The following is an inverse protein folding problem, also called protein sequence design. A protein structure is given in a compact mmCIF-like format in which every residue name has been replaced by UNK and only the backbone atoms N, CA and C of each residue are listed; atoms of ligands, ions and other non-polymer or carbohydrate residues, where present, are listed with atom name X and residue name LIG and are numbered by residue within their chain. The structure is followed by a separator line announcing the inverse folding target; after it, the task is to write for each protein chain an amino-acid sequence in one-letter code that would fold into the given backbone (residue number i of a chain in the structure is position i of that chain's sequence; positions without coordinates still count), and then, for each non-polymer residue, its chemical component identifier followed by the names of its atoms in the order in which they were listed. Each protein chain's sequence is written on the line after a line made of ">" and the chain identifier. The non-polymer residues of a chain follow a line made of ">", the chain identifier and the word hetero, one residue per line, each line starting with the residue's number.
data_IF_183604666279
#
_entry.id   IF_183604666279
#
_cell.length_a   1.000
_cell.length_b   1.000
_cell.length_c   1.000
_cell.angle_alpha   90.00
_cell.angle_beta   90.00
_cell.angle_gamma   90.00
#
_symmetry.space_group_name_H-M   'P 1'
#
loop_
_entity.id
_entity.type
_entity.pdbx_description
1 polymer ?
#
# COMPACT_ATOMS: atom_id res chain seq x y z
N UNK A 1 -13.06 10.28 -21.44
CA UNK A 1 -11.48 9.74 -20.42
C UNK A 1 -12.67 10.25 -19.07
N UNK A 2 -13.17 9.71 -17.96
CA UNK A 2 -14.02 10.14 -16.68
C UNK A 2 -12.82 10.71 -15.91
N UNK A 3 -13.25 11.44 -15.22
CA UNK A 3 -12.67 12.43 -14.43
C UNK A 3 -11.25 11.83 -13.49
N UNK A 4 -10.00 12.07 -13.98
CA UNK A 4 -9.06 11.20 -13.31
C UNK A 4 -8.75 11.93 -11.66
N UNK A 5 -8.74 10.97 -10.96
CA UNK A 5 -8.91 11.08 -9.16
C UNK A 5 -7.90 12.49 -9.11
N UNK A 6 -7.14 12.71 -9.93
CA UNK A 6 -5.98 13.75 -9.95
C UNK A 6 -6.21 15.31 -10.38
N UNK A 7 -7.26 15.27 -11.54
CA UNK A 7 -8.11 16.63 -11.86
C UNK A 7 -8.98 17.13 -10.43
N UNK A 8 -9.61 15.88 -9.70
CA UNK A 8 -10.29 16.31 -8.60
C UNK A 8 -9.69 16.86 -7.48
N UNK A 9 -8.37 16.13 -7.55
CA UNK A 9 -7.61 16.71 -6.26
C UNK A 9 -6.78 17.87 -6.59
N UNK A 10 -6.88 18.54 -7.49
CA UNK A 10 -6.17 19.74 -8.37
C UNK A 10 -7.22 20.66 -8.00
N UNK A 11 -8.53 20.19 -8.45
CA UNK A 11 -9.57 21.57 -8.10
C UNK A 11 -9.84 21.40 -7.12
N UNK A 12 -9.83 20.69 -5.94
CA UNK A 12 -10.16 20.69 -4.46
C UNK A 12 -9.17 21.41 -4.10
N UNK A 13 -7.65 21.61 -4.05
CA UNK A 13 -6.85 22.27 -3.81
C UNK A 13 -7.12 23.18 -3.89
N UNK A 14 -7.28 24.33 -5.28
CA UNK A 14 -7.19 24.76 -5.74
C UNK A 14 -8.38 25.74 -5.39
N UNK A 15 -9.63 25.18 -5.29
CA UNK A 15 -10.83 26.01 -4.86
C UNK A 15 -10.28 25.90 -2.82
N UNK A 16 -9.73 25.53 -2.40
CA UNK A 16 -9.45 25.25 -1.03
C UNK A 16 -8.40 26.46 -0.98
N UNK A 17 -7.74 26.17 -1.62
CA UNK A 17 -6.72 28.13 -1.18
C UNK A 17 -6.95 28.74 -1.61
N UNK A 18 -7.84 29.18 -2.50
CA UNK A 18 -9.09 30.03 -3.14
C UNK A 18 -9.34 30.85 -1.54
N UNK A 19 -10.55 29.99 -1.30
CA UNK A 19 -11.21 30.21 -0.41
C UNK A 19 -10.55 30.35 0.79
N UNK A 20 -9.39 29.70 1.47
CA UNK A 20 -8.56 30.33 2.32
C UNK A 20 -8.20 31.19 2.40
N UNK A 21 -7.26 31.72 1.05
CA UNK A 21 -6.95 33.42 0.65
C UNK A 21 -8.24 34.13 0.92
N UNK A 22 -9.33 34.05 0.55
CA UNK A 22 -10.20 34.96 0.78
C UNK A 22 -10.73 34.89 2.21
N UNK A 23 -11.00 33.96 2.68
CA UNK A 23 -11.11 34.07 4.37
C UNK A 23 -10.31 34.69 4.64
N UNK A 24 -9.23 34.77 4.90
CA UNK A 24 -7.78 35.56 5.57
C UNK A 24 -8.09 36.95 5.33
N UNK A 25 -8.12 37.58 4.06
CA UNK A 25 -7.82 38.76 3.80
C UNK A 25 -9.63 39.33 3.96
N UNK A 26 -10.33 38.65 4.21
CA UNK A 26 -11.72 39.38 4.39
C UNK A 26 -11.54 39.55 6.16
N UNK A 27 -11.23 38.18 6.56
CA UNK A 27 -11.30 38.46 8.26
C UNK A 27 -9.93 39.60 8.80
N UNK A 28 -8.58 39.29 8.47
CA UNK A 28 -8.16 40.12 8.84
C UNK A 28 -8.55 41.46 8.51
N UNK A 29 -8.94 41.81 7.33
CA UNK A 29 -9.55 43.47 7.30
C UNK A 29 -10.21 43.81 8.26
N UNK A 30 -11.09 42.63 8.68
CA UNK A 30 -12.42 43.23 9.73
C UNK A 30 -11.56 43.82 11.09
N UNK A 31 -10.78 42.63 11.55
CA UNK A 31 -10.14 42.00 12.96
C UNK A 31 -9.35 43.82 12.79
N UNK A 32 -8.32 44.08 11.75
CA UNK A 32 -7.30 44.86 11.90
C UNK A 32 -8.32 46.54 11.75
N UNK A 33 -9.09 46.35 11.29
CA UNK A 33 -9.94 47.46 11.54
C UNK A 33 -10.63 47.84 12.80
N UNK A 34 -11.05 47.19 13.27
CA UNK A 34 -11.73 47.14 15.19
C UNK A 34 -11.02 47.46 15.57
N UNK A 35 -9.63 46.56 15.68
CA UNK A 35 -8.42 46.52 16.76
C UNK A 35 -8.07 48.07 16.32
N UNK A 36 -7.84 48.41 15.03
CA UNK A 36 -7.09 49.92 14.69
C UNK A 36 -8.26 51.20 15.48
N UNK A 37 -9.15 51.14 15.44
CA UNK A 37 -10.27 52.15 15.58
C UNK A 37 -9.94 51.68 17.05
N UNK A 38 -9.95 50.85 18.04
CA UNK A 38 -9.84 50.51 19.52
C UNK A 38 -8.65 51.10 20.19
N UNK A 39 -7.40 51.16 19.13
CA UNK A 39 -6.14 51.35 19.91
C UNK A 39 -6.05 52.56 20.10
N UNK A 40 -6.56 52.88 18.65
CA UNK A 40 -6.65 54.99 18.31
C UNK A 40 -7.31 55.38 19.28
N UNK A 41 -8.75 55.07 19.75
CA UNK A 41 -9.25 55.85 20.52
C UNK A 41 -8.66 55.37 21.89
N UNK A 42 -8.57 54.63 22.03
CA UNK A 42 -7.81 54.24 23.92
C UNK A 42 -6.10 55.06 23.90
N UNK A 43 -5.56 55.36 22.77
CA UNK A 43 -4.40 56.44 22.44
C UNK A 43 -4.78 58.04 23.02
N UNK A 44 -5.57 57.94 21.92
CA UNK A 44 -6.40 59.60 21.98
C UNK A 44 -6.99 60.19 22.87
N UNK A 45 -7.85 59.01 24.18
CA UNK A 45 -8.07 59.25 25.28
C UNK A 45 -7.63 59.51 26.25
N UNK A 46 -6.21 58.69 26.48
CA UNK A 46 -5.10 58.97 27.29
C UNK A 46 -4.80 60.81 26.80
N UNK A 47 -4.44 60.72 25.69
CA UNK A 47 -3.66 62.68 24.99
C UNK A 47 -4.94 63.04 25.58
N UNK A 48 -6.58 63.01 25.35
CA UNK A 48 -7.44 63.94 25.85
C UNK A 48 -7.21 64.05 27.84
N UNK A 49 -6.64 63.19 28.28
CA UNK A 49 -7.00 63.15 29.57
C UNK A 49 -5.54 63.86 30.04
N UNK A 50 -4.67 63.65 29.34
CA UNK A 50 -3.20 65.13 29.63
C UNK A 50 -3.45 66.47 29.39
N UNK A 51 -4.18 66.60 28.40
CA UNK A 51 -4.67 67.76 27.98
C UNK A 51 -5.47 68.40 28.95
N UNK A 52 -6.78 67.94 29.37
CA UNK A 52 -7.28 67.71 30.15
C UNK A 52 -6.66 68.21 31.56
N UNK A 53 -6.26 67.38 31.63
CA UNK A 53 -5.32 68.08 33.38
C UNK A 53 -4.34 69.17 33.47
N UNK A 54 -3.46 69.36 32.10
CA UNK A 54 -2.76 70.45 31.81
C UNK A 54 -3.61 71.53 32.09
N UNK A 55 -5.30 71.86 31.12
CA UNK A 55 -6.31 72.84 31.72
C UNK A 55 -6.80 72.76 32.77
N UNK A 56 -6.72 72.25 33.31
CA UNK A 56 -7.29 72.03 35.12
C UNK A 56 -6.43 73.33 36.19
N UNK A 57 -5.65 73.28 35.01
CA UNK A 57 -4.63 74.15 36.31
C UNK A 57 -4.85 75.80 35.65
N UNK A 58 -4.89 75.93 34.37
CA UNK A 58 -5.37 77.26 33.93
C UNK A 58 -6.77 77.53 33.68
N UNK A 59 -7.83 76.57 33.63
CA UNK A 59 -9.23 76.92 33.54
C UNK A 59 -9.96 77.41 34.94
N UNK A 60 -8.83 77.34 36.25
CA UNK A 60 -9.81 78.16 37.52
C UNK A 60 -9.80 79.57 37.51
N UNK A 61 -9.95 80.01 36.56
CA UNK A 61 -10.16 81.62 37.02
C UNK A 61 -10.64 82.46 35.69
N UNK A 62 -10.67 82.39 34.82
CA UNK A 62 -10.83 83.65 33.49
C UNK A 62 -9.98 82.99 31.96
N UNK A 63 -11.31 83.80 31.22
CA UNK A 63 -11.36 83.29 29.56
C UNK A 63 -9.96 83.76 29.01
N UNK A 64 -9.07 84.39 29.63
CA UNK A 64 -8.06 85.23 29.33
C UNK A 64 -6.87 84.09 29.41
N UNK A 65 -6.55 83.41 30.32
CA UNK A 65 -5.47 82.25 30.26
C UNK A 65 -5.29 81.38 28.72
N UNK A 66 -6.91 81.32 28.23
CA UNK A 66 -6.55 80.56 27.32
C UNK A 66 -5.74 80.35 25.88
N UNK A 67 -5.97 81.45 25.80
CA UNK A 67 -5.00 82.53 24.62
C UNK A 67 -3.49 81.85 24.53
N UNK A 68 -2.82 81.69 25.83
CA UNK A 68 -2.00 81.25 26.30
C UNK A 68 -1.36 79.71 25.93
N UNK A 69 -2.28 78.97 25.77
CA UNK A 69 -2.07 77.33 25.80
C UNK A 69 -2.73 77.35 23.94
N UNK A 70 -3.17 78.01 23.23
CA UNK A 70 -3.66 77.61 21.92
C UNK A 70 -2.38 77.31 21.12
N UNK A 71 -1.28 77.52 21.35
CA UNK A 71 -0.25 77.26 19.92
C UNK A 71 -0.06 75.77 20.79
N UNK A 72 0.02 75.52 22.25
CA UNK A 72 0.31 73.89 22.70
C UNK A 72 -0.52 73.03 21.91
N UNK A 73 -2.19 73.64 21.95
CA UNK A 73 -3.02 72.54 21.68
C UNK A 73 -3.05 72.69 19.49
N UNK A 74 -2.57 73.40 19.26
CA UNK A 74 -2.40 73.35 17.95
C UNK A 74 -1.09 72.29 17.66
N UNK A 75 -0.25 72.71 18.37
CA UNK A 75 1.06 71.75 17.99
C UNK A 75 0.57 70.29 18.40
N UNK A 76 0.00 70.05 19.22
CA UNK A 76 -0.31 68.63 19.84
C UNK A 76 -0.79 68.13 18.55
N UNK A 77 -2.30 69.22 18.02
CA UNK A 77 -3.22 68.78 16.80
C UNK A 77 -2.66 67.91 15.78
N UNK A 78 -1.50 69.00 15.66
CA UNK A 78 -0.60 68.99 14.01
C UNK A 78 0.31 67.59 14.17
N UNK A 79 0.83 67.37 15.75
CA UNK A 79 1.14 65.95 15.76
C UNK A 79 0.73 64.52 15.75
N UNK A 80 -1.07 64.48 16.27
CA UNK A 80 -1.92 63.90 16.23
C UNK A 80 -2.57 63.77 14.98
N UNK A 81 -2.88 64.71 14.03
CA UNK A 81 -3.56 64.96 13.04
C UNK A 81 -4.69 64.48 13.44
N UNK A 82 -5.27 65.34 14.57
CA UNK A 82 -6.72 65.52 15.05
C UNK A 82 -6.83 66.57 15.20
N UNK A 83 -8.65 66.96 15.15
CA UNK A 83 -8.69 68.20 15.66
C UNK A 83 -9.09 68.03 17.17
N UNK A 84 -8.88 69.26 17.71
CA UNK A 84 -8.91 69.27 19.38
C UNK A 84 -10.00 70.53 20.05
N UNK A 85 -10.66 70.05 20.53
CA UNK A 85 -11.92 71.48 20.66
C UNK A 85 -11.66 71.26 22.37
N UNK A 86 -12.13 72.55 23.11
CA UNK A 86 -12.04 72.64 24.69
C UNK A 86 -13.82 73.17 24.52
N UNK A 87 -14.46 72.47 25.47
CA UNK A 87 -15.85 72.74 25.65
C UNK A 87 -16.22 72.87 26.83
N UNK A 88 -17.19 74.03 26.77
CA UNK A 88 -17.71 74.74 28.43
C UNK A 88 -18.71 73.37 28.93
N UNK A 89 -19.37 73.35 30.27
CA UNK A 89 -20.16 72.29 30.71
C UNK A 89 -21.91 72.14 29.96
N UNK A 90 -21.75 73.34 29.15
CA UNK A 90 -22.96 73.70 27.99
C UNK A 90 -22.73 73.35 27.02
N UNK A 91 -21.90 72.59 26.61
CA UNK A 91 -21.32 72.41 25.06
C UNK A 91 -20.88 73.17 24.14
N UNK A 92 -20.61 74.73 24.19
CA UNK A 92 -20.15 75.60 23.79
C UNK A 92 -18.55 75.31 23.60
N UNK A 93 -18.41 75.15 21.82
CA UNK A 93 -16.66 75.56 22.02
C UNK A 93 -15.96 76.32 22.49
N UNK A 94 -15.34 76.37 23.30
CA UNK A 94 -14.69 77.90 23.77
C UNK A 94 -12.80 77.89 22.89
N UNK A 95 -12.50 76.88 22.84
CA UNK A 95 -11.13 76.77 21.73
C UNK A 95 -11.54 75.66 20.89
N UNK A 96 -10.93 75.71 19.72
CA UNK A 96 -10.77 74.77 18.54
C UNK A 96 -9.35 75.15 17.62
N UNK A 97 -8.59 73.93 17.79
CA UNK A 97 -7.32 73.70 16.93
C UNK A 97 -6.98 74.34 15.79
N UNK A 98 -8.11 74.30 14.80
CA UNK A 98 -8.40 74.67 13.50
C UNK A 98 -8.34 75.85 13.70
N UNK A 99 -7.86 76.75 13.75
CA UNK A 99 -7.95 78.11 13.99
C UNK A 99 -9.34 78.77 14.32
N UNK A 100 -9.65 78.64 15.53
CA UNK A 100 -10.61 78.70 15.93
C UNK A 100 -11.87 78.92 15.44
N UNK A 101 -12.48 77.96 14.33
CA UNK A 101 -13.24 78.35 12.87
C UNK A 101 -14.78 77.63 14.02
N UNK A 102 -14.63 77.39 14.64
CA UNK A 102 -15.69 77.04 15.42
C UNK A 102 -16.36 77.02 16.99
N UNK A 103 -15.08 78.31 16.79
CA UNK A 103 -15.26 78.56 18.47
C UNK A 103 -16.65 79.54 18.88
N UNK A 104 -17.46 79.14 20.12
CA UNK A 104 -18.21 79.94 20.09
C UNK A 104 -19.69 78.87 19.65
N UNK A 105 -19.49 77.59 19.08
CA UNK A 105 -20.53 77.40 18.22
C UNK A 105 -21.04 76.09 19.05
N UNK A 106 -22.24 75.99 19.67
CA UNK A 106 -23.14 75.32 20.21
C UNK A 106 -23.38 73.93 19.96
N UNK A 107 -22.66 72.51 20.09
CA UNK A 107 -22.93 71.32 20.02
C UNK A 107 -24.17 71.11 20.82
N UNK A 108 -25.39 70.94 19.73
CA UNK A 108 -27.03 70.51 19.54
C UNK A 108 -27.08 69.29 20.30
N UNK A 109 -27.51 69.22 21.77
CA UNK A 109 -27.54 67.78 22.41
C UNK A 109 -26.46 67.12 22.79
N UNK A 110 -25.28 67.97 23.15
CA UNK A 110 -24.53 67.57 23.52
C UNK A 110 -24.49 66.51 25.45
N UNK A 111 -23.73 65.27 25.13
CA UNK A 111 -23.84 64.72 26.14
C UNK A 111 -22.94 64.06 26.18
N UNK A 112 -21.66 64.29 27.12
CA UNK A 112 -20.37 63.67 26.75
C UNK A 112 -20.41 62.24 27.81
N UNK A 113 -21.82 61.79 28.26
CA UNK A 113 -22.20 60.50 28.77
C UNK A 113 -22.76 59.84 27.99
N UNK A 114 -23.45 60.18 26.65
CA UNK A 114 -23.98 59.34 25.38
C UNK A 114 -23.22 58.50 24.58
N UNK A 115 -21.82 57.80 25.15
CA UNK A 115 -21.21 57.32 24.23
C UNK A 115 -21.24 55.83 25.30
N UNK A 116 -22.06 55.66 26.32
CA UNK A 116 -22.40 54.41 27.22
C UNK A 116 -21.05 54.12 27.80
N UNK A 117 -20.62 52.67 27.72
CA UNK A 117 -19.44 52.13 28.25
C UNK A 117 -18.27 52.01 27.15
N UNK A 118 -18.24 52.73 25.98
CA UNK A 118 -17.57 52.85 24.94
C UNK A 118 -16.70 54.30 25.68
N UNK A 119 -15.67 54.57 25.72
CA UNK A 119 -14.38 55.77 25.55
C UNK A 119 -14.82 57.11 24.52
N UNK A 120 -14.98 56.02 23.10
CA UNK A 120 -15.30 56.98 22.11
C UNK A 120 -16.46 56.57 21.14
N UNK A 121 -16.70 57.61 20.06
CA UNK A 121 -17.64 57.50 19.21
C UNK A 121 -17.52 57.63 18.03
N UNK A 122 -17.70 57.25 16.64
CA UNK A 122 -17.43 56.90 15.23
C UNK A 122 -18.44 57.51 14.79
N UNK A 123 -18.63 58.43 13.61
CA UNK A 123 -19.43 59.20 12.45
C UNK A 123 -19.07 60.59 12.70
N UNK A 124 -20.47 61.51 11.85
CA UNK A 124 -20.13 62.56 11.67
C UNK A 124 -20.20 63.88 13.00
N UNK A 125 -19.96 62.98 14.22
CA UNK A 125 -19.77 63.81 15.82
C UNK A 125 -20.71 64.76 15.69
N UNK A 126 -21.99 65.08 16.06
CA UNK A 126 -23.73 65.81 15.80
C UNK A 126 -23.62 66.42 15.03
N UNK A 127 -23.22 66.00 13.58
CA UNK A 127 -23.15 66.80 11.97
C UNK A 127 -22.22 67.86 11.79
N UNK A 128 -21.18 67.84 12.81
CA UNK A 128 -20.29 69.16 12.52
C UNK A 128 -19.11 68.65 11.50
N UNK A 129 -18.81 67.50 11.10
CA UNK A 129 -18.18 67.33 10.22
C UNK A 129 -18.60 66.60 9.26
N UNK A 130 -18.19 67.15 8.04
CA UNK A 130 -18.89 66.29 6.82
C UNK A 130 -18.21 65.10 6.39
N UNK A 131 -17.66 64.23 7.30
CA UNK A 131 -17.00 63.12 7.04
C UNK A 131 -16.87 62.73 8.04
N UNK A 132 -16.66 61.22 8.32
CA UNK A 132 -16.76 60.36 9.69
C UNK A 132 -15.27 60.06 10.86
N UNK A 133 -15.81 60.62 11.90
CA UNK A 133 -14.68 60.69 12.68
C UNK A 133 -14.32 60.12 13.75
N UNK A 134 -13.49 59.77 14.51
CA UNK A 134 -13.09 58.52 15.71
C UNK A 134 -12.91 59.97 16.21
N UNK A 135 -14.11 59.78 17.54
CA UNK A 135 -14.32 61.30 18.77
C UNK A 135 -14.20 60.58 20.18
N UNK A 136 -13.30 61.06 21.23
CA UNK A 136 -12.88 60.89 22.68
C UNK A 136 -12.89 62.18 23.35
N UNK A 137 -13.68 62.24 24.29
CA UNK A 137 -13.95 63.07 24.96
C UNK A 137 -13.12 62.60 27.04
N UNK A 138 -12.85 63.36 27.40
CA UNK A 138 -11.65 63.87 28.34
C UNK A 138 -12.72 65.04 29.71
N UNK A 139 -12.62 64.66 30.71
CA UNK A 139 -13.56 65.66 31.59
C UNK A 139 -12.34 66.94 32.16
N UNK A 140 -12.58 67.87 31.64
CA UNK A 140 -11.53 68.64 33.01
C UNK A 140 -12.50 68.91 33.88
N UNK A 141 -11.25 68.59 35.10
CA UNK A 141 -11.93 68.16 36.55
C UNK A 141 -11.12 69.37 37.50
N UNK A 142 -12.02 69.82 38.16
CA UNK A 142 -10.93 70.52 39.20
C UNK A 142 -11.94 70.94 40.73
N UNK A 143 -11.32 70.74 41.92
CA UNK A 143 -12.41 70.92 42.94
C UNK A 143 -13.56 70.71 43.01
N UNK A 144 -13.50 69.10 43.03
CA UNK A 144 -14.38 68.36 43.06
C UNK A 144 -15.32 68.74 41.84
N UNK A 145 -14.87 69.58 41.12
CA UNK A 145 -16.15 69.88 39.61
C UNK A 145 -15.61 69.73 38.31
N UNK A 146 -16.47 69.48 37.64
CA UNK A 146 -16.44 69.39 36.18
C UNK A 146 -16.66 70.69 35.26
N UNK A 147 -15.37 71.31 34.44
CA UNK A 147 -15.76 73.00 34.40
C UNK A 147 -15.77 72.79 32.72
N UNK A 148 -15.12 71.74 32.07
CA UNK A 148 -15.79 71.34 30.75
C UNK A 148 -15.13 70.25 30.22
N UNK A 149 -15.17 69.88 28.91
CA UNK A 149 -14.62 68.42 28.40
C UNK A 149 -13.21 68.98 27.33
N UNK A 150 -12.34 67.64 26.96
CA UNK A 150 -11.02 67.97 26.10
C UNK A 150 -11.83 67.28 25.06
N UNK A 151 -12.30 67.55 23.60
CA UNK A 151 -12.59 66.38 22.34
C UNK A 151 -11.39 66.23 21.52
N UNK A 152 -11.32 65.41 21.47
CA UNK A 152 -10.56 64.86 20.34
C UNK A 152 -10.89 64.16 19.10
N UNK A 153 -10.73 64.39 17.52
CA UNK A 153 -11.57 64.16 16.45
C UNK A 153 -10.09 63.72 15.61
N UNK A 154 -9.97 62.72 15.34
CA UNK A 154 -9.64 61.75 14.46
C UNK A 154 -10.37 61.79 12.95
N UNK A 155 -9.97 62.11 11.87
CA UNK A 155 -10.22 61.58 10.38
C UNK A 155 -10.58 60.25 10.35
N UNK A 156 -11.70 59.41 10.18
CA UNK A 156 -11.87 58.02 10.06
C UNK A 156 -10.65 57.54 8.78
N UNK A 157 -10.54 58.00 7.35
CA UNK A 157 -9.77 58.19 6.63
C UNK A 157 -8.17 57.70 7.30
N UNK A 158 -7.98 58.69 8.01
CA UNK A 158 -6.63 58.46 8.35
C UNK A 158 -6.30 57.06 9.15
N UNK A 159 -6.93 56.43 10.15
CA UNK A 159 -7.16 54.86 10.54
C UNK A 159 -7.01 54.44 9.49
N UNK A 160 -8.22 54.60 8.30
CA UNK A 160 -7.82 53.56 7.26
C UNK A 160 -6.72 53.38 6.52
N UNK A 161 -5.97 54.70 6.33
CA UNK A 161 -4.60 54.44 5.42
C UNK A 161 -3.36 53.93 6.31
N UNK A 162 -3.35 53.75 7.93
CA UNK A 162 -2.70 53.29 8.81
C UNK A 162 -3.12 52.02 8.51
N UNK A 163 -4.43 51.22 8.80
CA UNK A 163 -4.84 49.90 8.75
C UNK A 163 -4.46 49.46 7.33
N UNK A 164 -4.81 50.25 5.86
CA UNK A 164 -4.32 49.47 4.73
C UNK A 164 -2.89 49.16 4.70
N UNK A 165 -1.86 50.42 5.03
CA UNK A 165 -0.63 49.52 5.15
C UNK A 165 -0.15 48.51 5.92
N UNK A 166 -1.27 48.02 6.86
CA UNK A 166 -0.79 46.99 7.44
C UNK A 166 -1.31 45.69 6.67
N UNK A 167 -2.62 46.27 6.02
CA UNK A 167 -2.93 44.47 5.44
C UNK A 167 -2.36 44.89 4.49
N UNK A 168 -1.49 45.30 3.61
CA UNK A 168 -1.13 45.30 2.42
C UNK A 168 0.18 43.71 2.90
N UNK A 169 0.75 43.84 4.12
CA UNK A 169 1.76 42.96 4.64
C UNK A 169 0.95 41.29 4.83
N UNK A 170 -0.28 41.40 5.41
CA UNK A 170 -0.78 40.55 5.67
C UNK A 170 -1.14 39.24 3.99
N UNK A 171 -1.47 40.60 3.25
CA UNK A 171 -1.93 40.13 1.65
C UNK A 171 -0.60 39.49 0.76
N UNK A 172 0.70 40.16 1.34
CA UNK A 172 1.92 39.49 0.60
C UNK A 172 2.13 38.32 1.34
N UNK A 173 2.10 38.23 2.55
CA UNK A 173 1.68 37.09 3.33
C UNK A 173 1.57 35.79 2.75
N UNK A 174 -0.09 36.07 2.77
CA UNK A 174 -0.77 34.83 2.15
C UNK A 174 -0.25 34.48 0.81
N UNK A 175 0.33 35.40 -0.11
CA UNK A 175 0.09 35.45 -1.51
C UNK A 175 1.89 34.07 -1.52
N UNK A 176 2.86 34.56 -0.61
CA UNK A 176 3.67 33.96 -0.35
C UNK A 176 3.19 32.46 0.04
N UNK A 177 2.73 32.26 0.77
CA UNK A 177 2.09 30.91 1.40
C UNK A 177 1.56 30.67 0.40
N UNK A 178 0.64 31.21 -0.56
CA UNK A 178 -0.34 30.24 -1.48
C UNK A 178 0.81 29.53 -2.63
N UNK A 179 2.07 30.26 -2.90
CA UNK A 179 2.51 30.46 -3.99
C UNK A 179 3.52 29.16 -3.17
N UNK A 180 4.34 28.62 -1.95
CA UNK A 180 4.67 27.84 -1.40
C UNK A 180 3.64 26.75 -1.45
N UNK A 181 2.64 26.40 -1.32
CA UNK A 181 1.42 25.87 -1.40
C UNK A 181 1.54 24.70 -2.81
N UNK A 182 1.06 25.53 -3.94
CA UNK A 182 1.59 25.27 -5.37
C UNK A 182 2.83 24.57 -5.70
N UNK A 183 4.15 24.51 -4.68
CA UNK A 183 5.09 23.80 -4.55
C UNK A 183 5.34 22.67 -4.41
N UNK A 184 4.12 22.30 -3.07
CA UNK A 184 3.79 20.78 -2.54
C UNK A 184 2.88 20.47 -3.40
N UNK A 185 2.22 20.72 -4.28
CA UNK A 185 1.53 20.01 -5.23
C UNK A 185 2.47 19.18 -6.06
N UNK A 186 2.89 20.13 -6.79
CA UNK A 186 3.94 20.00 -7.81
C UNK A 186 4.99 18.34 -7.34
N UNK A 187 5.47 19.05 -5.78
CA UNK A 187 6.33 17.29 -5.73
C UNK A 187 5.27 16.27 -5.36
N UNK A 188 4.65 16.50 -4.82
CA UNK A 188 2.97 15.63 -4.75
C UNK A 188 3.01 14.88 -6.09
N UNK A 189 2.77 15.90 -7.24
CA UNK A 189 2.37 14.95 -8.49
C UNK A 189 3.83 14.16 -8.84
N UNK A 190 4.70 14.64 -8.48
CA UNK A 190 6.40 14.05 -9.18
C UNK A 190 6.63 12.81 -8.42
N UNK A 191 6.09 12.71 -6.71
CA UNK A 191 6.64 11.63 -6.32
C UNK A 191 5.17 10.36 -5.91
N UNK A 192 4.17 10.94 -6.16
CA UNK A 192 3.16 9.76 -5.60
C UNK A 192 2.38 10.04 -7.06
N UNK A 193 2.09 11.05 -8.03
CA UNK A 193 1.01 10.46 -8.58
C UNK A 193 1.28 9.90 -9.83
N UNK A 194 2.47 10.23 -10.34
CA UNK A 194 3.10 10.10 -11.59
C UNK A 194 3.74 8.14 -11.40
N UNK A 195 4.27 7.50 -10.17
CA UNK A 195 4.30 6.49 -9.66
C UNK A 195 3.14 5.64 -9.87
N UNK A 196 2.12 6.31 -9.11
CA UNK A 196 0.84 5.47 -8.85
C UNK A 196 0.39 5.30 -10.49
N UNK A 197 0.50 6.16 -11.71
CA UNK A 197 0.31 5.92 -12.97
C UNK A 197 1.04 4.69 -13.69
N UNK A 198 1.96 4.79 -13.62
CA UNK A 198 2.82 3.66 -13.71
C UNK A 198 2.73 2.61 -13.49
N UNK A 199 2.06 2.47 -11.97
CA UNK A 199 2.12 1.27 -11.45
C UNK A 199 0.26 0.51 -11.86
N UNK A 200 -0.27 1.50 -12.05
CA UNK A 200 -1.70 0.61 -12.44
C UNK A 200 -1.28 0.46 -13.66
N UNK A 201 -0.92 1.66 -14.55
CA UNK A 201 -0.50 0.71 -16.12
C UNK A 201 0.17 -0.66 -16.12
N UNK A 202 0.93 -0.88 -15.47
CA UNK A 202 1.84 -2.27 -15.47
C UNK A 202 0.68 -3.32 -14.71
N UNK A 203 0.18 -2.86 -14.02
CA UNK A 203 -1.20 -3.78 -13.36
C UNK A 203 -2.14 -3.99 -14.43
N UNK A 204 -2.55 -2.80 -15.13
CA UNK A 204 -3.59 -3.34 -16.93
C UNK A 204 -2.71 -3.98 -17.72
N UNK A 205 -1.64 -4.10 -18.21
CA UNK A 205 -0.67 -5.07 -18.93
C UNK A 205 -0.60 -6.47 -17.96
N UNK A 206 -0.37 -6.41 -16.81
CA UNK A 206 -0.83 -8.24 -16.60
C UNK A 206 -2.11 -8.50 -16.46
N UNK A 207 -2.92 -7.81 -16.26
CA UNK A 207 -4.37 -8.30 -15.94
C UNK A 207 -4.53 -8.62 -17.91
N UNK A 208 -4.68 -7.82 -19.01
CA UNK A 208 -4.35 -8.00 -19.75
C UNK A 208 -3.52 -9.57 -20.22
N UNK A 209 -2.78 -9.99 -19.58
CA UNK A 209 -2.13 -11.08 -19.90
C UNK A 209 -0.28 -11.10 -20.36
N UNK A 210 -0.10 -9.83 -20.24
CA UNK A 210 1.18 -9.22 -20.82
C UNK A 210 2.04 -9.41 -19.34
N UNK A 211 2.62 -10.76 -18.97
CA UNK A 211 3.40 -10.72 -17.64
C UNK A 211 4.51 -10.69 -17.77
N UNK A 212 4.97 -10.58 -19.08
CA UNK A 212 6.73 -10.23 -19.41
C UNK A 212 6.85 -8.58 -19.26
N UNK A 213 5.75 -7.68 -19.12
CA UNK A 213 5.82 -6.34 -18.94
C UNK A 213 6.67 -6.16 -17.82
N UNK A 214 7.31 -5.17 -17.82
CA UNK A 214 8.59 -4.49 -16.26
C UNK A 214 7.63 -3.28 -15.81
N UNK A 215 7.12 -3.63 -14.90
CA UNK A 215 7.10 -1.78 -13.91
C UNK A 215 8.58 -1.38 -13.26
N UNK A 216 8.84 -0.26 -14.40
CA UNK A 216 10.61 0.43 -14.61
C UNK A 216 9.60 2.00 -13.41
N UNK A 217 10.29 1.05 -12.18
CA UNK A 217 10.01 2.66 -10.63
C UNK A 217 11.08 2.56 -10.06
N UNK A 218 12.23 3.19 -10.22
CA UNK A 218 13.42 3.16 -9.64
C UNK A 218 13.42 4.33 -8.20
N UNK A 219 12.04 3.86 -7.58
CA UNK A 219 12.28 4.64 -5.82
C UNK A 219 12.40 3.83 -4.75
N UNK A 220 13.15 4.57 -4.09
CA UNK A 220 13.48 3.90 -2.23
C UNK A 220 12.26 3.35 -1.06
N UNK A 221 10.88 4.03 -1.89
CA UNK A 221 9.93 4.47 -1.37
C UNK A 221 8.58 3.13 -1.26
N UNK A 222 7.11 3.09 -0.68
CA UNK A 222 6.72 2.19 -0.90
C UNK A 222 6.10 2.20 -2.28
N UNK A 223 6.56 3.32 -3.22
CA UNK A 223 5.99 2.75 -4.68
C UNK A 223 6.96 1.80 -5.13
N UNK A 224 8.08 2.11 -4.66
CA UNK A 224 9.33 1.13 -5.00
C UNK A 224 9.05 -0.43 -4.79
N UNK A 225 8.79 -0.75 -3.45
CA UNK A 225 8.13 -1.61 -3.33
C UNK A 225 7.34 -2.24 -4.03
N UNK A 226 5.92 -1.37 -3.94
CA UNK A 226 4.94 -2.28 -4.23
C UNK A 226 4.79 -2.68 -5.92
N UNK A 227 5.75 -1.79 -6.69
CA UNK A 227 6.16 -2.16 -7.86
C UNK A 227 7.32 -3.38 -8.46
N UNK A 228 7.78 -3.44 -6.85
CA UNK A 228 8.66 -4.38 -6.84
C UNK A 228 7.64 -6.42 -6.83
N UNK A 229 7.11 -5.84 -5.55
CA UNK A 229 5.89 -6.53 -5.41
C UNK A 229 5.14 -7.56 -6.41
N UNK A 230 4.83 -6.28 -7.23
CA UNK A 230 3.61 -6.79 -8.66
C UNK A 230 4.41 -7.32 -9.80
N UNK A 231 6.24 -7.13 -10.37
CA UNK A 231 7.21 -7.73 -11.17
C UNK A 231 6.99 -9.19 -10.49
N UNK A 232 7.43 -9.09 -9.14
CA UNK A 232 7.36 -10.33 -8.87
C UNK A 232 6.61 -11.31 -8.79
N UNK A 233 4.83 -11.38 -8.59
CA UNK A 233 4.12 -11.85 -9.00
C UNK A 233 3.82 -11.70 -10.30
N UNK A 234 4.15 -11.25 -10.93
CA UNK A 234 3.91 -11.01 -12.62
C UNK A 234 4.69 -12.54 -12.83
N UNK A 235 6.20 -12.06 -12.34
CA UNK A 235 7.09 -13.52 -12.77
C UNK A 235 6.94 -14.57 -12.47
N UNK A 236 5.81 -15.16 -11.09
CA UNK A 236 5.56 -16.47 -10.65
C UNK A 236 4.40 -16.61 -11.47
N UNK A 237 3.50 -15.54 -12.10
CA UNK A 237 2.50 -16.05 -12.97
C UNK A 237 2.96 -16.74 -14.38
N UNK A 238 3.94 -15.73 -14.96
CA UNK A 238 4.49 -15.85 -16.28
C UNK A 238 4.88 -17.73 -15.88
N UNK A 239 5.76 -17.99 -15.12
CA UNK A 239 6.36 -19.62 -14.16
C UNK A 239 5.46 -20.46 -14.76
N UNK A 240 4.03 -20.11 -14.03
CA UNK A 240 2.79 -20.83 -13.71
C UNK A 240 2.31 -21.05 -15.07
N UNK A 241 2.08 -20.29 -15.95
CA UNK A 241 1.55 -20.31 -17.13
C UNK A 241 2.49 -21.11 -18.33
N UNK A 242 3.54 -20.67 -18.38
CA UNK A 242 4.76 -21.53 -18.82
C UNK A 242 4.65 -23.26 -18.29
N UNK A 243 4.64 -23.27 -17.37
CA UNK A 243 4.33 -24.89 -16.69
C UNK A 243 3.12 -25.63 -17.08
N UNK A 244 2.04 -24.68 -16.85
CA UNK A 244 0.70 -25.17 -17.69
C UNK A 244 0.85 -25.14 -19.19
N UNK A 245 1.87 -24.54 -19.95
CA UNK A 245 1.43 -25.08 -21.81
C UNK A 245 1.80 -26.38 -21.81
N UNK A 246 3.55 -26.34 -20.72
CA UNK A 246 4.35 -27.66 -21.28
C UNK A 246 3.67 -28.97 -20.67
N UNK A 247 3.09 -28.63 -19.38
CA UNK A 247 2.28 -29.84 -19.29
C UNK A 247 0.99 -30.05 -20.40
N UNK A 248 0.43 -29.37 -20.85
CA UNK A 248 -0.96 -29.21 -21.92
C UNK A 248 -0.31 -30.14 -23.16
N UNK A 249 0.78 -29.57 -23.56
CA UNK A 249 1.90 -30.07 -24.76
C UNK A 249 2.37 -31.76 -24.66
N UNK A 250 2.58 -31.72 -23.34
CA UNK A 250 3.32 -33.08 -23.26
C UNK A 250 2.20 -34.52 -22.96
N UNK A 251 1.31 -33.51 -22.18
CA UNK A 251 0.12 -34.65 -22.24
C UNK A 251 -0.50 -35.07 -23.45
N UNK A 252 -0.39 -34.43 -24.22
CA UNK A 252 -1.33 -34.18 -25.64
C UNK A 252 -0.44 -35.41 -26.59
N UNK A 253 1.07 -35.17 -26.35
CA UNK A 253 2.04 -35.89 -26.70
C UNK A 253 1.90 -37.43 -26.41
N UNK A 254 2.07 -37.62 -25.16
CA UNK A 254 1.87 -38.96 -24.45
C UNK A 254 0.42 -39.70 -24.75
N UNK A 255 -0.34 -38.89 -24.66
CA UNK A 255 -1.78 -39.34 -25.86
C UNK A 255 -1.93 -39.99 -26.41
N UNK A 256 -1.30 -39.16 -27.90
CA UNK A 256 -1.39 -39.54 -29.35
C UNK A 256 -0.65 -40.63 -29.56
N UNK A 257 0.75 -40.40 -29.24
CA UNK A 257 1.64 -41.53 -29.49
C UNK A 257 0.98 -43.48 -29.54
N UNK A 258 0.41 -43.85 -27.55
CA UNK A 258 -0.56 -44.87 -28.27
C UNK A 258 -1.78 -45.53 -29.02
N UNK A 259 -2.63 -44.21 -28.94
CA UNK A 259 -3.62 -43.83 -29.71
C UNK A 259 -3.29 -44.12 -30.37
N UNK A 260 -2.44 -43.41 -31.92
CA UNK A 260 -2.11 -43.91 -33.18
C UNK A 260 -1.67 -45.23 -33.18
N UNK A 261 -0.74 -46.34 -31.90
CA UNK A 261 -0.26 -47.74 -32.30
C UNK A 261 -1.52 -47.94 -32.36
N UNK A 262 -2.56 -47.97 -31.45
CA UNK A 262 -3.36 -48.70 -31.17
C UNK A 262 -4.44 -48.76 -32.28
N UNK A 263 -4.71 -47.43 -33.17
CA UNK A 263 -5.21 -47.84 -34.66
C UNK A 263 -4.80 -48.05 -35.40
N UNK A 264 -3.25 -48.05 -35.34
CA UNK A 264 -2.80 -48.48 -36.46
C UNK A 264 -2.38 -50.33 -36.71
N UNK A 265 -2.41 -50.87 -35.40
CA UNK A 265 -2.76 -52.42 -35.27
C UNK A 265 -3.85 -52.85 -35.91
N UNK A 266 -5.17 -52.19 -35.21
CA UNK A 266 -6.31 -52.50 -35.51
C UNK A 266 -6.87 -52.08 -37.28
N UNK A 267 -6.37 -51.36 -37.71
CA UNK A 267 -6.55 -50.85 -38.89
C UNK A 267 -5.41 -51.95 -39.77
N UNK A 268 -5.10 -52.77 -39.74
CA UNK A 268 -3.03 -53.97 -40.36
C UNK A 268 -4.55 -54.59 -39.97
N UNK A 269 -4.92 -54.70 -38.95
CA UNK A 269 -5.36 -56.06 -38.72
C UNK A 269 -6.90 -56.40 -39.58
N UNK A 270 -7.99 -55.46 -39.78
CA UNK A 270 -8.92 -55.25 -40.47
C UNK A 270 -8.49 -54.86 -41.95
N UNK A 271 -7.20 -54.99 -42.25
CA UNK A 271 -7.38 -54.52 -43.87
C UNK A 271 -6.55 -55.83 -44.23
N UNK A 272 -6.25 -56.54 -43.61
CA UNK A 272 -5.07 -58.34 -43.87
C UNK A 272 -4.14 -58.04 -44.21
N UNK A 273 -3.42 -56.74 -43.73
CA UNK A 273 -1.58 -56.50 -43.50
C UNK A 273 -1.31 -57.52 -42.72
N UNK A 274 -2.11 -57.28 -41.59
CA UNK A 274 -1.46 -58.81 -40.32
C UNK A 274 -1.72 -59.24 -40.62
N UNK A 275 -1.29 -60.82 -40.75
CA UNK A 275 -2.00 -62.50 -40.92
C UNK A 275 -2.60 -62.82 -39.72
N UNK A 276 -3.94 -63.71 -40.04
CA UNK A 276 -4.32 -64.23 -38.49
C UNK A 276 -3.30 -64.86 -37.53
N UNK A 277 -2.00 -65.44 -37.89
CA UNK A 277 -1.32 -65.90 -37.18
C UNK A 277 -0.69 -65.06 -36.21
N UNK A 278 -0.06 -64.17 -36.58
CA UNK A 278 0.09 -62.71 -35.64
C UNK A 278 -1.02 -61.63 -35.11
N UNK A 279 -2.04 -62.19 -35.40
CA UNK A 279 -2.65 -61.42 -34.61
C UNK A 279 -3.15 -61.49 -32.65
N UNK A 280 -2.87 -62.47 -32.53
CA UNK A 280 -2.42 -62.27 -30.65
C UNK A 280 -1.56 -61.48 -30.34
N UNK A 281 0.01 -61.46 -31.13
CA UNK A 281 0.67 -60.81 -30.87
C UNK A 281 0.55 -59.44 -30.98
N UNK A 282 -0.54 -58.72 -31.93
CA UNK A 282 -0.49 -57.43 -31.97
C UNK A 282 -1.78 -57.30 -31.39
N UNK A 283 -2.77 -57.70 -31.02
CA UNK A 283 -3.56 -57.62 -30.20
C UNK A 283 -3.22 -57.14 -28.52
N UNK A 284 -2.10 -58.13 -28.56
CA UNK A 284 -1.51 -57.84 -26.86
C UNK A 284 -1.13 -56.88 -27.06
N UNK A 285 -0.12 -55.65 -27.63
CA UNK A 285 0.40 -54.79 -27.90
C UNK A 285 -0.92 -53.68 -27.94
N UNK A 286 -2.17 -53.77 -28.29
CA UNK A 286 -3.20 -52.95 -28.64
C UNK A 286 -3.63 -53.29 -26.91
N UNK A 287 -4.02 -53.97 -26.26
CA UNK A 287 -4.09 -54.08 -24.95
C UNK A 287 -2.89 -53.56 -24.09
N UNK A 288 -1.55 -53.82 -24.03
CA UNK A 288 -0.47 -53.02 -23.53
C UNK A 288 -0.58 -51.50 -23.57
N UNK A 289 -1.03 -51.35 -24.77
CA UNK A 289 -0.91 -49.62 -25.07
C UNK A 289 -2.30 -49.03 -24.66
N UNK A 290 -3.34 -49.55 -24.42
CA UNK A 290 -4.39 -49.15 -23.41
C UNK A 290 -4.55 -49.36 -21.76
N UNK A 291 -3.56 -50.22 -21.73
CA UNK A 291 -2.92 -50.24 -20.05
C UNK A 291 -2.26 -49.31 -19.62
N UNK A 292 -1.50 -48.42 -20.47
CA UNK A 292 -0.62 -47.51 -20.42
C UNK A 292 -1.40 -46.78 -20.35
N UNK A 293 -2.51 -45.97 -21.11
CA UNK A 293 -3.30 -44.50 -21.67
C UNK A 293 -3.94 -45.00 -19.86
N UNK A 294 -4.84 -45.98 -19.10
CA UNK A 294 -5.20 -46.62 -18.22
C UNK A 294 -4.39 -45.85 -17.33
N UNK A 295 -3.12 -45.99 -16.76
CA UNK A 295 -1.98 -45.60 -15.98
C UNK A 295 -2.03 -44.50 -16.07
N UNK A 296 -1.98 -43.64 -17.16
CA UNK A 296 -1.25 -42.35 -17.27
C UNK A 296 -2.75 -41.41 -16.77
N UNK A 297 -4.43 -41.94 -17.45
CA UNK A 297 -5.26 -41.10 -16.63
C UNK A 297 -5.26 -41.45 -15.25
N UNK A 298 -4.82 -42.41 -14.98
CA UNK A 298 -4.78 -42.49 -13.16
C UNK A 298 -4.34 -42.02 -12.52
N UNK A 299 -2.86 -41.25 -13.39
CA UNK A 299 -1.80 -40.12 -12.53
C UNK A 299 -2.20 -38.93 -12.62
N UNK A 300 -2.64 -38.60 -13.57
CA UNK A 300 -3.11 -37.41 -13.73
C UNK A 300 -4.50 -37.40 -12.88
N UNK A 301 -5.36 -37.94 -12.70
CA UNK A 301 -6.35 -38.36 -11.48
C UNK A 301 -6.04 -37.91 -9.89
N UNK A 302 -5.16 -38.58 -9.76
CA UNK A 302 -3.98 -38.44 -8.39
C UNK A 302 -3.14 -36.98 -8.42
N UNK A 303 -2.52 -36.39 -9.37
CA UNK A 303 -2.00 -35.52 -9.55
C UNK A 303 -2.90 -34.25 -8.94
N UNK A 304 -4.10 -34.43 -9.77
CA UNK A 304 -5.19 -33.31 -9.41
C UNK A 304 -5.51 -33.28 -8.18
N UNK A 305 -5.99 -34.28 -7.87
CA UNK A 305 -6.78 -34.64 -6.12
C UNK A 305 -5.67 -33.98 -5.25
N UNK A 306 -4.10 -34.15 -5.19
CA UNK A 306 -3.80 -33.94 -4.41
C UNK A 306 -3.24 -32.09 -4.60
N UNK A 307 -3.04 -31.48 -5.88
CA UNK A 307 -2.69 -29.96 -5.66
C UNK A 307 -4.57 -29.60 -5.24
N UNK A 308 -5.74 -29.78 -5.07
CA UNK A 308 -6.47 -29.43 -4.53
C UNK A 308 -6.38 -29.89 -2.92
N UNK A 309 -5.71 -29.90 -2.25
CA UNK A 309 -5.87 -29.64 -0.94
C UNK A 309 -6.49 -31.18 -0.40
N UNK A 310 -7.02 -32.20 -1.24
CA UNK A 310 -7.11 -33.22 -0.79
C UNK A 310 -7.08 -33.80 0.51
N UNK A 311 -8.41 -34.05 1.18
CA UNK A 311 -7.59 -34.94 2.55
C UNK A 311 -7.12 -36.02 2.78
N UNK A 312 -6.36 -35.93 3.14
CA UNK A 312 -5.63 -36.89 3.50
C UNK A 312 -5.95 -38.48 4.50
N UNK A 313 -6.94 -39.43 4.31
CA UNK A 313 -7.05 -40.14 5.17
C UNK A 313 -5.79 -40.93 6.02
N UNK A 314 -5.41 -39.91 7.23
CA UNK A 314 -4.42 -40.49 7.96
C UNK A 314 -4.45 -41.05 9.14
N UNK A 315 -3.96 -42.51 8.87
CA UNK A 315 -3.83 -43.71 10.15
C UNK A 315 -2.61 -44.30 10.60
N UNK A 316 -2.65 -44.51 12.11
CA UNK A 316 -1.57 -45.52 12.39
C UNK A 316 -1.12 -46.55 11.55
N UNK A 317 -0.22 -46.85 11.26
CA UNK A 317 0.18 -48.81 10.62
C UNK A 317 1.61 -48.52 10.97
N UNK A 318 2.07 -49.99 10.92
CA UNK A 318 3.08 -50.31 10.62
C UNK A 318 3.79 -50.14 9.08
N UNK A 319 4.78 -49.44 8.98
CA UNK A 319 5.75 -49.58 7.84
C UNK A 319 6.02 -50.67 7.45
N UNK A 320 7.41 -51.17 7.96
CA UNK A 320 7.60 -52.29 7.68
C UNK A 320 7.27 -53.39 7.26
N UNK A 321 5.56 -53.52 7.63
CA UNK A 321 4.65 -54.32 7.01
C UNK A 321 4.09 -53.94 5.20
N UNK A 322 4.09 -52.76 5.67
CA UNK A 322 3.84 -52.16 4.23
C UNK A 322 4.70 -51.99 3.02
N UNK A 323 5.85 -52.17 3.69
CA UNK A 323 6.97 -52.23 2.82
C UNK A 323 6.94 -53.52 2.36
N UNK A 324 7.19 -54.48 3.22
CA UNK A 324 7.30 -55.92 3.03
C UNK A 324 6.28 -56.82 2.14
N UNK A 325 4.75 -55.99 2.06
CA UNK A 325 3.60 -56.33 1.58
C UNK A 325 3.99 -55.91 -0.39
N UNK A 326 4.11 -54.54 -0.62
CA UNK A 326 4.34 -54.13 -1.61
C UNK A 326 6.17 -54.71 -2.23
N UNK A 327 7.00 -54.97 -1.32
CA UNK A 327 8.03 -55.62 -2.06
C UNK A 327 7.54 -57.32 -3.15
N UNK A 328 6.72 -57.78 -2.04
CA UNK A 328 6.32 -59.30 -2.20
C UNK A 328 5.42 -59.22 -3.44
N UNK A 329 4.55 -58.08 -3.56
CA UNK A 329 4.03 -57.54 -4.80
C UNK A 329 4.68 -58.01 -6.03
N UNK A 330 6.05 -57.64 -6.26
CA UNK A 330 7.19 -57.83 -7.20
C UNK A 330 7.36 -59.20 -7.49
N UNK A 331 7.67 -59.74 -6.84
CA UNK A 331 8.32 -61.35 -6.39
C UNK A 331 8.31 -61.67 -7.91
N UNK A 332 7.11 -62.06 -9.07
CA UNK A 332 7.07 -62.71 -10.02
C UNK A 332 7.90 -61.78 -11.11
N UNK A 333 8.04 -60.30 -10.90
CA UNK A 333 8.60 -59.82 -11.86
C UNK A 333 10.49 -59.46 -11.71
N UNK A 334 10.78 -59.55 -10.24
CA UNK A 334 12.25 -59.65 -9.65
C UNK A 334 12.55 -61.22 -10.06
N UNK A 335 12.28 -62.31 -10.30
CA UNK A 335 12.59 -63.22 -11.05
C UNK A 335 12.63 -63.08 -12.68
N UNK A 336 12.23 -62.61 -12.99
CA UNK A 336 12.46 -62.47 -14.46
C UNK A 336 13.77 -61.83 -15.04
N UNK A 337 14.24 -61.06 -13.85
CA UNK A 337 15.57 -60.16 -13.60
C UNK A 337 16.45 -60.48 -12.91
N UNK A 338 16.01 -61.97 -12.29
CA UNK A 338 16.54 -62.46 -11.31
C UNK A 338 17.70 -60.90 -10.28
N UNK A 339 16.64 -60.28 -9.97
CA UNK A 339 16.65 -58.85 -8.90
C UNK A 339 16.21 -59.77 -7.29
N UNK A 340 17.41 -59.35 -6.18
CA UNK A 340 16.93 -59.57 -5.04
C UNK A 340 16.27 -58.60 -4.23
N UNK A 341 15.54 -58.16 -3.52
CA UNK A 341 15.54 -57.58 -2.52
C UNK A 341 16.28 -57.85 -1.07
N UNK A 342 16.66 -56.69 -0.22
CA UNK A 342 17.71 -57.12 1.02
C UNK A 342 16.24 -55.54 1.60
N UNK A 343 16.14 -56.27 2.92
CA UNK A 343 15.07 -55.05 3.73
C UNK A 343 15.77 -55.28 4.93
N UNK A 344 16.00 -54.24 5.52
CA UNK A 344 16.89 -53.76 6.74
C UNK A 344 16.04 -52.68 7.49
N UNK A 345 15.58 -53.29 9.02
CA UNK A 345 14.52 -52.12 9.40
C UNK A 345 15.22 -52.16 10.79
N UNK A 346 15.20 -50.44 11.23
CA UNK A 346 15.94 -50.30 12.26
C UNK A 346 15.30 -50.83 13.51
N UNK A 347 13.89 -51.37 13.92
CA UNK A 347 13.25 -51.82 14.81
C UNK A 347 12.37 -52.89 13.92
N UNK A 348 11.62 -53.70 14.95
CA UNK A 348 11.04 -55.25 14.39
C UNK A 348 9.72 -54.57 13.96
N UNK A 349 9.26 -53.13 14.60
CA UNK A 349 7.69 -52.47 14.02
C UNK A 349 8.10 -50.84 14.07
N UNK A 350 7.12 -50.30 13.43
CA UNK A 350 7.59 -49.19 12.79
C UNK A 350 6.54 -48.50 12.87
N UNK A 351 5.43 -47.84 13.65
CA UNK A 351 4.29 -47.15 13.58
C UNK A 351 4.72 -45.71 13.02
N UNK A 352 3.85 -45.13 11.69
CA UNK A 352 3.93 -44.09 11.03
C UNK A 352 2.85 -43.84 11.23
N UNK A 353 2.38 -42.39 11.33
CA UNK A 353 1.14 -41.76 11.26
C UNK A 353 0.53 -40.61 9.78
N UNK A 354 0.51 -41.38 8.61
CA UNK A 354 0.17 -41.38 7.29
C UNK A 354 -1.22 -41.81 6.92
N UNK A 355 -1.70 -41.57 5.30
CA UNK A 355 -2.37 -41.96 4.29
C UNK A 355 -1.71 -43.35 3.83
N UNK A 356 -2.18 -44.66 4.32
CA UNK A 356 -1.91 -46.14 3.95
C UNK A 356 -1.81 -46.43 2.74
N UNK A 357 -3.07 -45.86 1.70
CA UNK A 357 -2.98 -45.87 0.43
C UNK A 357 -2.13 -44.96 -0.58
N UNK A 358 -1.20 -44.16 -0.14
CA UNK A 358 -1.09 -42.86 -0.46
C UNK A 358 0.16 -43.54 -0.33
N UNK A 359 0.62 -44.21 0.46
CA UNK A 359 1.89 -43.80 1.04
C UNK A 359 2.39 -45.80 0.42
N UNK A 360 1.74 -46.60 0.18
CA UNK A 360 1.83 -47.72 -0.81
C UNK A 360 2.13 -47.40 -2.42
N UNK A 361 1.08 -46.65 -2.76
CA UNK A 361 1.50 -45.78 -4.20
C UNK A 361 2.74 -45.07 -4.31
N UNK A 362 3.72 -44.41 -3.09
CA UNK A 362 4.85 -44.20 -2.88
C UNK A 362 5.70 -45.09 -3.20
N UNK A 363 5.94 -46.39 -2.24
CA UNK A 363 6.46 -47.92 -2.28
C UNK A 363 6.38 -47.97 -3.63
N UNK A 364 5.21 -48.53 -4.07
CA UNK A 364 4.87 -49.06 -5.54
C UNK A 364 5.94 -48.90 -6.74
N UNK A 365 5.54 -47.36 -6.55
CA UNK A 365 6.66 -45.97 -7.61
C UNK A 365 7.56 -46.29 -7.70
N UNK A 366 8.17 -46.03 -6.16
CA UNK A 366 9.72 -46.18 -6.16
C UNK A 366 10.52 -47.16 -6.65
N UNK A 367 9.95 -48.96 -6.16
CA UNK A 367 10.38 -49.76 -6.09
C UNK A 367 10.06 -50.33 -7.82
N UNK A 368 9.02 -50.41 -8.70
CA UNK A 368 8.87 -50.34 -9.73
C UNK A 368 9.99 -49.58 -10.56
N UNK A 369 10.36 -48.39 -10.11
CA UNK A 369 11.53 -47.54 -11.06
C UNK A 369 12.75 -48.38 -10.47
N UNK A 370 12.94 -48.70 -8.88
CA UNK A 370 14.08 -49.21 -8.95
C UNK A 370 14.57 -50.80 -9.73
N UNK A 371 13.28 -51.60 -9.90
CA UNK A 371 12.81 -52.70 -10.88
C UNK A 371 13.68 -52.33 -12.56
N UNK A 372 12.96 -51.47 -12.75
CA UNK A 372 12.89 -50.98 -14.56
C UNK A 372 14.38 -50.38 -15.00
N UNK A 373 15.22 -49.58 -13.90
CA UNK A 373 16.48 -49.28 -14.28
C UNK A 373 17.70 -50.28 -13.63
N UNK A 374 17.06 -51.35 -12.64
CA UNK A 374 18.46 -52.30 -12.12
C UNK A 374 19.03 -52.82 -13.16
N UNK A 375 20.07 -53.23 -13.00
CA UNK A 375 20.91 -54.47 -13.80
C UNK A 375 20.14 -55.52 -13.41
N UNK A 376 20.24 -56.90 -14.08
CA UNK A 376 20.00 -58.71 -13.87
C UNK A 376 20.53 -58.74 -13.02
N UNK A 377 20.49 -59.82 -11.99
CA UNK A 377 21.27 -59.87 -11.26
C UNK A 377 21.74 -59.00 -9.95
N UNK A 378 21.05 -58.10 -9.93
CA UNK A 378 21.20 -57.47 -8.79
C UNK A 378 20.34 -56.93 -7.43
N UNK A 379 20.64 -56.61 -6.26
CA UNK A 379 19.99 -55.95 -5.48
C UNK A 379 19.15 -54.83 -4.79
N UNK A 380 18.19 -55.10 -5.07
CA UNK A 380 17.34 -53.45 -4.43
C UNK A 380 17.26 -53.37 -3.09
N UNK A 381 18.01 -52.46 -2.69
CA UNK A 381 17.86 -52.38 -0.96
C UNK A 381 17.09 -51.52 -0.21
N UNK A 382 16.01 -51.52 0.65
CA UNK A 382 15.07 -50.91 1.17
C UNK A 382 15.26 -50.99 2.69
N UNK A 383 15.60 -49.54 3.49
CA UNK A 383 15.93 -49.56 4.75
C UNK A 383 14.95 -48.27 5.22
N UNK A 384 15.07 -48.87 6.68
CA UNK A 384 14.18 -47.61 7.84
C UNK A 384 15.25 -47.11 8.86
N UNK A 385 15.02 -46.29 8.77
CA UNK A 385 16.04 -45.60 9.91
C UNK A 385 15.38 -44.67 10.67
N UNK A 386 15.18 -44.42 12.07
CA UNK A 386 14.91 -43.41 13.01
C UNK A 386 16.02 -42.06 13.39
N UNK A 387 15.28 -41.07 12.79
CA UNK A 387 15.72 -39.92 13.09
C UNK A 387 15.49 -38.38 13.18
N UNK A 388 14.64 -38.09 14.62
CA UNK A 388 14.47 -36.84 14.27
C UNK A 388 12.82 -37.19 14.82
N UNK A 389 12.63 -37.65 16.09
CA UNK A 389 10.96 -37.89 15.73
C UNK A 389 10.30 -38.55 14.35
N UNK A 390 11.09 -38.86 13.49
CA UNK A 390 10.85 -38.86 12.11
C UNK A 390 11.60 -40.73 11.65
N UNK A 391 10.55 -41.29 10.54
CA UNK A 391 11.21 -42.40 10.01
C UNK A 391 11.75 -42.36 8.52
N UNK A 392 13.14 -42.41 8.54
CA UNK A 392 13.16 -42.41 6.80
C UNK A 392 13.31 -43.89 6.60
N UNK A 393 12.42 -44.02 5.48
CA UNK A 393 12.70 -44.78 4.10
C UNK A 393 13.45 -44.58 2.78
N UNK A 394 14.47 -45.20 2.86
CA UNK A 394 15.37 -45.36 1.47
C UNK A 394 14.99 -46.90 0.54
N UNK A 395 14.60 -46.54 -0.40
CA UNK A 395 15.05 -47.34 -1.85
C UNK A 395 16.13 -47.19 -2.71
N UNK A 396 16.79 -48.19 -2.57
CA UNK A 396 18.04 -47.77 -3.21
C UNK A 396 18.22 -49.16 -4.05
N UNK A 397 18.68 -48.63 -5.74
CA UNK A 397 19.12 -49.27 -6.47
C UNK A 397 20.49 -49.40 -7.13
N UNK A 398 20.64 -49.94 -7.62
CA UNK A 398 22.51 -50.61 -8.25
C UNK A 398 22.05 -50.69 -9.84
N UNK A 399 21.33 -49.44 -10.00
CA UNK A 399 21.55 -49.80 -12.01
C UNK A 399 22.33 -48.53 -12.72
N UNK A 400 21.25 -47.99 -13.71
CA UNK A 400 22.10 -47.15 -14.28
C UNK A 400 22.27 -45.71 -13.74
N UNK A 401 21.90 -45.67 -12.44
CA UNK A 401 21.96 -44.04 -12.08
C UNK A 401 21.21 -42.81 -12.57
N UNK A 402 21.58 -41.84 -12.37
CA UNK A 402 20.74 -40.64 -12.92
C UNK A 402 21.78 -39.17 -13.18
N UNK A 403 22.10 -38.84 -14.33
CA UNK A 403 22.77 -38.20 -14.57
C UNK A 403 23.12 -36.75 -14.12
N UNK A 404 23.91 -36.34 -13.26
CA UNK A 404 24.05 -34.56 -12.05
C UNK A 404 23.03 -33.42 -12.94
N UNK A 405 23.15 -33.72 -13.90
CA UNK A 405 21.66 -32.68 -14.45
C UNK A 405 20.43 -33.03 -14.47
N UNK A 406 19.93 -34.04 -14.12
CA UNK A 406 18.62 -34.89 -14.08
C UNK A 406 18.73 -34.76 -13.17
N UNK A 407 19.18 -34.92 -11.87
CA UNK A 407 19.22 -35.27 -10.41
C UNK A 407 18.09 -34.31 -10.11
N UNK A 408 18.09 -32.66 -10.50
CA UNK A 408 16.74 -31.60 -9.40
C UNK A 408 15.74 -31.63 -10.67
N UNK A 409 15.69 -32.66 -11.77
CA UNK A 409 14.79 -32.91 -12.54
C UNK A 409 13.76 -34.00 -12.61
N UNK A 410 14.27 -35.12 -11.71
CA UNK A 410 13.23 -36.38 -12.21
C UNK A 410 12.29 -36.38 -11.26
N UNK A 411 11.64 -35.13 -10.39
CA UNK A 411 10.55 -35.14 -9.73
C UNK A 411 9.61 -34.09 -10.81
N UNK A 412 9.71 -33.84 -12.07
CA UNK A 412 9.20 -32.60 -12.77
C UNK A 412 8.55 -34.12 -13.05
N UNK A 413 6.95 -33.32 -13.73
CA UNK A 413 5.84 -34.07 -14.17
C UNK A 413 6.24 -34.12 -16.10
N UNK A 414 6.00 -35.88 -16.48
CA UNK A 414 6.55 -35.90 -17.57
C UNK A 414 8.10 -35.75 -18.39
N UNK A 415 8.99 -35.83 -17.03
CA UNK A 415 10.41 -35.68 -16.84
C UNK A 415 10.75 -37.02 -17.28
N UNK A 416 11.68 -37.00 -18.19
CA UNK A 416 12.47 -38.21 -18.75
C UNK A 416 13.73 -38.18 -18.50
N UNK A 417 14.97 -38.79 -18.57
CA UNK A 417 16.32 -38.40 -18.64
C UNK A 417 16.50 -39.31 -19.68
N UNK A 418 17.63 -38.64 -20.66
CA UNK A 418 17.86 -39.40 -22.26
C UNK A 418 18.23 -41.10 -21.79
N UNK A 419 18.90 -41.49 -21.04
CA UNK A 419 19.14 -42.73 -20.41
C UNK A 419 17.73 -43.63 -20.48
N UNK A 420 16.98 -43.17 -19.82
CA UNK A 420 15.82 -43.66 -19.46
C UNK A 420 14.86 -43.83 -20.78
N UNK A 421 14.80 -42.70 -21.65
CA UNK A 421 13.94 -42.83 -23.06
C UNK A 421 14.50 -43.86 -23.71
N UNK A 422 15.59 -44.50 -23.49
CA UNK A 422 16.42 -45.94 -24.33
C UNK A 422 15.96 -47.52 -23.48
N UNK A 423 15.74 -47.28 -21.87
CA UNK A 423 15.14 -48.96 -21.82
C UNK A 423 14.02 -48.79 -21.00
N UNK A 424 12.89 -47.37 -21.12
CA UNK A 424 11.75 -47.39 -20.18
C UNK A 424 10.79 -46.72 -21.47
N UNK A 425 10.74 -46.98 -22.86
CA UNK A 425 9.66 -46.44 -23.61
C UNK A 425 8.27 -46.62 -23.25
N UNK A 426 8.02 -47.31 -22.07
CA UNK A 426 7.01 -47.40 -21.86
C UNK A 426 6.45 -46.82 -20.63
N UNK A 427 7.07 -46.09 -19.43
CA UNK A 427 6.97 -45.04 -18.42
C UNK A 427 6.55 -43.74 -18.89
N UNK A 428 5.15 -43.61 -18.33
CA UNK A 428 4.61 -42.12 -17.90
C UNK A 428 5.37 -40.93 -17.88
N UNK A 429 6.55 -41.14 -16.83
CA UNK A 429 7.19 -39.69 -16.07
C UNK A 429 6.24 -38.97 -15.12
N UNK A 430 5.07 -39.63 -14.87
CA UNK A 430 4.32 -39.35 -13.74
C UNK A 430 5.05 -39.66 -12.02
N UNK A 431 5.32 -41.03 -12.05
CA UNK A 431 5.49 -41.83 -11.02
C UNK A 431 6.18 -40.86 -10.13
N UNK A 432 7.38 -40.52 -10.47
CA UNK A 432 8.58 -39.59 -9.13
C UNK A 432 7.84 -38.20 -8.92
N UNK A 433 7.42 -37.60 -9.89
CA UNK A 433 6.08 -36.79 -9.57
C UNK A 433 5.21 -36.88 -8.47
N UNK A 434 4.40 -37.95 -8.58
CA UNK A 434 3.23 -38.61 -7.85
C UNK A 434 3.72 -38.77 -6.44
N UNK A 435 5.12 -39.26 -6.25
CA UNK A 435 5.97 -39.51 -5.05
C UNK A 435 5.73 -38.57 -4.45
N UNK A 436 6.82 -37.49 -4.70
CA UNK A 436 7.08 -35.78 -4.38
C UNK A 436 5.62 -35.30 -3.98
N UNK A 437 4.63 -35.10 -4.42
CA UNK A 437 3.48 -34.75 -4.02
C UNK A 437 2.36 -35.29 -3.09
N UNK A 438 2.69 -36.74 -3.23
CA UNK A 438 2.18 -37.45 -2.03
C UNK A 438 2.97 -37.33 -0.85
N UNK A 439 4.20 -36.80 -0.56
CA UNK A 439 5.60 -36.97 0.49
C UNK A 439 5.37 -35.49 1.09
N UNK A 440 4.89 -34.69 -0.23
CA UNK A 440 4.95 -32.86 0.42
C UNK A 440 3.54 -32.85 1.04
N UNK A 441 2.34 -33.50 0.29
CA UNK A 441 0.83 -33.40 1.18
C UNK A 441 1.01 -34.02 2.40
N UNK A 442 1.77 -34.70 2.93
CA UNK A 442 1.76 -35.48 4.21
C UNK A 442 2.55 -34.28 4.94
N UNK A 443 3.38 -33.26 4.62
CA UNK A 443 4.22 -32.42 5.32
C UNK A 443 5.28 -32.58 5.03
N UNK A 444 6.33 -33.89 4.51
CA UNK A 444 7.42 -34.21 4.28
C UNK A 444 8.27 -34.29 3.24
N UNK A 445 9.25 -34.50 3.45
CA UNK A 445 10.75 -34.74 2.32
C UNK A 445 10.82 -35.57 1.62
N UNK A 446 11.27 -35.32 0.46
CA UNK A 446 11.74 -36.74 -0.14
C UNK A 446 13.14 -36.43 -0.86
N UNK A 447 14.55 -36.77 -0.86
CA UNK A 447 15.07 -36.43 -1.71
C UNK A 447 16.00 -37.92 -2.91
N UNK A 448 16.60 -37.30 -3.38
CA UNK A 448 17.57 -38.56 -4.41
C UNK A 448 18.87 -38.07 -4.51
N UNK A 449 19.92 -39.13 -4.05
CA UNK A 449 21.34 -39.46 -4.17
C UNK A 449 21.41 -40.43 -5.45
N UNK A 450 22.01 -39.83 -6.10
CA UNK A 450 22.65 -41.14 -7.21
C UNK A 450 23.62 -40.29 -8.24
N UNK A 451 24.43 -41.62 -8.35
CA UNK A 451 25.64 -41.45 -9.43
C UNK A 451 25.37 -42.15 -10.96
N UNK A 452 25.43 -41.65 -11.73
CA UNK A 452 25.64 -42.54 -13.03
C UNK A 452 25.93 -43.72 -13.44
N UNK A 453 25.79 -44.57 -13.73
CA UNK A 453 26.45 -46.07 -13.81
C UNK A 453 26.65 -46.90 -12.31
N UNK A 454 26.64 -46.07 -11.24
CA UNK A 454 26.45 -47.05 -9.91
C UNK A 454 25.39 -47.16 -9.27
N UNK A 455 23.67 -46.37 -9.37
CA UNK A 455 22.80 -46.13 -8.66
C UNK A 455 22.30 -45.68 -8.50
N UNK A 456 20.69 -45.37 -8.08
CA UNK A 456 20.26 -43.97 -7.12
C UNK A 456 19.57 -44.94 -5.78
N UNK A 457 19.32 -43.68 -5.06
CA UNK A 457 19.00 -43.92 -3.52
C UNK A 457 18.37 -42.94 -3.39
N UNK A 458 16.68 -43.09 -3.27
CA UNK A 458 15.35 -42.25 -2.61
C UNK A 458 15.21 -42.17 -1.46
N UNK A 459 15.03 -41.17 -1.29
CA UNK A 459 15.05 -41.43 0.60
C UNK A 459 13.73 -40.30 0.93
N UNK A 460 12.81 -40.88 1.67
CA UNK A 460 11.82 -40.25 2.18
C UNK A 460 11.37 -39.98 3.81
N UNK A 461 11.01 -38.97 4.37
CA UNK A 461 10.57 -38.96 5.76
C UNK A 461 9.16 -39.25 5.74
N UNK A 462 8.56 -39.93 7.25
CA UNK A 462 7.16 -40.00 7.87
C UNK A 462 7.19 -39.43 9.06
N UNK A 463 6.18 -38.80 9.62
CA UNK A 463 6.22 -39.01 11.12
C UNK A 463 6.12 -40.03 12.13
N UNK A 464 6.57 -40.33 12.77
CA UNK A 464 6.01 -41.39 14.19
C UNK A 464 4.79 -41.21 14.50
N UNK A 465 3.91 -42.49 14.66
CA UNK A 465 2.59 -42.57 15.26
C UNK A 465 3.56 -42.48 16.50
N UNK A 466 3.52 -41.32 17.68
CA UNK A 466 4.17 -41.31 18.64
C UNK A 466 3.29 -40.25 19.59
N UNK A 467 2.34 -41.40 20.34
CA UNK A 467 1.63 -39.86 21.28
C UNK A 467 0.39 -39.64 20.53
N UNK A 468 -0.97 -39.92 20.04
CA UNK A 468 -2.16 -39.33 19.88
C UNK A 468 -3.20 -40.01 20.97
#
# INVERSE_FOLDING_TARGET
>A
MKHSLYYKFILGYLVFGLLGFASIATLSAQLMNKNQVKNQAEAMYDEANLIASAYSSVYQGKKQDLDSVYPQLQAVAKFVRAEIWVVNRQGIIVVDSEQNKRAGTAIEGFDPTATGNKSYCTGAYYGLFPYDVLSVSAPITGNYNTYGYVLVHLPMSVIWEMSNSNLNVVYITAAILFILSLIILLVFTKTVYFPLQKITEGANEYAAGNLEYRIDLNTRDEMGYLAGTLNYMSGELNKLEEYQRNFIANVSHDFRSPLTSIKGYLEAIIDGTIPPEMYEKYLTRVISETERLTKLTQGMLTLNSLDSKGYLSRSSFDINRVIKDTAASFEGTCEKKNINFELTFSDSMQMVYADLGKIQQVLYNLIDNAIKFSHQDSTIYIQTRIKNEKIFVSVKDTGIGIPKDSVQKVFDRFYKSDLSRGKDKKGTGLGLAIVKEIIQAHGENIDVVSTEGVGSEFIFSLPLATNL
#
